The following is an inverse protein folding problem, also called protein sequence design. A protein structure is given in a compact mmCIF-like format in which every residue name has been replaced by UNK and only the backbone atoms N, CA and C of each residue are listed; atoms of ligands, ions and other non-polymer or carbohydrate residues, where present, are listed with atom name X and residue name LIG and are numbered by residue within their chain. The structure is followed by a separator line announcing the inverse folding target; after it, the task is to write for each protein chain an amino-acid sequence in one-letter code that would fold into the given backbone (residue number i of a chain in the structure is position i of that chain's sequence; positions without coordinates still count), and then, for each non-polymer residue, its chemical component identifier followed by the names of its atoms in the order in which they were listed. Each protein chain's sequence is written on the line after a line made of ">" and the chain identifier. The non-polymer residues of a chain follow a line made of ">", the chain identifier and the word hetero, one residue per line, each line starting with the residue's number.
data_IF_676692525149
#
_entry.id   IF_676692525149
#
_cell.length_a   1.000
_cell.length_b   1.000
_cell.length_c   1.000
_cell.angle_alpha   90.00
_cell.angle_beta   90.00
_cell.angle_gamma   90.00
#
_symmetry.space_group_name_H-M   'P 1'
#
loop_
_entity.id
_entity.type
_entity.pdbx_description
1 polymer ?
#
# COMPACT_ATOMS: atom_id res chain seq x y z
N UNK A 1 -36.05 -23.00 -15.77
CA UNK A 1 -36.17 -22.13 -16.04
C UNK A 1 -35.09 -21.25 -14.46
N UNK A 2 -34.89 -21.99 -13.44
CA UNK A 2 -34.65 -21.45 -12.50
C UNK A 2 -33.25 -21.10 -12.01
N UNK A 3 -31.88 -22.06 -12.59
CA UNK A 3 -30.74 -22.07 -12.76
C UNK A 3 -30.17 -20.27 -13.08
N UNK A 4 -30.69 -19.74 -14.40
CA UNK A 4 -30.51 -18.49 -14.69
C UNK A 4 -30.79 -17.22 -13.88
N UNK A 5 -31.58 -17.36 -13.18
CA UNK A 5 -32.45 -16.45 -12.62
C UNK A 5 -31.42 -16.34 -10.72
N UNK A 6 -31.08 -17.43 -10.33
CA UNK A 6 -30.02 -17.84 -9.37
C UNK A 6 -28.74 -17.37 -9.69
N UNK A 7 -28.10 -17.56 -10.61
CA UNK A 7 -27.46 -17.02 -11.04
C UNK A 7 -27.09 -15.88 -10.84
N UNK A 8 -27.86 -15.05 -11.74
CA UNK A 8 -27.99 -13.73 -11.89
C UNK A 8 -28.76 -12.94 -10.65
N UNK A 9 -28.93 -13.84 -9.69
CA UNK A 9 -29.18 -13.16 -8.15
C UNK A 9 -27.59 -13.34 -7.51
N UNK A 10 -27.35 -14.22 -7.52
CA UNK A 10 -25.75 -14.42 -6.84
C UNK A 10 -24.78 -13.11 -7.67
N UNK A 11 -24.42 -13.05 -9.28
CA UNK A 11 -24.10 -12.21 -9.12
C UNK A 11 -24.28 -10.64 -8.47
N UNK A 12 -25.50 -10.33 -8.75
CA UNK A 12 -25.91 -9.18 -8.11
C UNK A 12 -25.57 -8.99 -6.88
N UNK A 13 -25.67 -9.33 -6.19
CA UNK A 13 -25.43 -10.19 -4.61
C UNK A 13 -23.86 -9.07 -4.41
N UNK A 14 -23.18 -10.14 -5.56
CA UNK A 14 -21.76 -9.90 -5.28
C UNK A 14 -21.07 -8.65 -5.56
N UNK A 15 -21.95 -7.89 -6.83
CA UNK A 15 -21.92 -6.46 -7.57
C UNK A 15 -22.03 -5.63 -6.08
N UNK A 16 -23.27 -5.42 -5.64
CA UNK A 16 -23.90 -4.83 -4.35
C UNK A 16 -23.19 -4.57 -3.63
N UNK A 17 -22.70 -5.81 -2.90
CA UNK A 17 -21.24 -5.85 -2.01
C UNK A 17 -20.00 -5.39 -2.21
N UNK A 18 -19.11 -4.90 -3.57
CA UNK A 18 -18.56 -4.22 -4.30
C UNK A 18 -18.57 -3.10 -4.30
N UNK A 19 -19.84 -2.70 -4.78
CA UNK A 19 -20.24 -1.11 -5.06
C UNK A 19 -20.60 -0.56 -3.19
N UNK A 20 -20.66 -1.44 -2.41
CA UNK A 20 -21.24 -1.21 -1.08
C UNK A 20 -19.84 -0.38 -0.81
N UNK A 21 -19.18 -1.07 -0.45
CA UNK A 21 -17.51 -0.75 0.00
C UNK A 21 -17.04 0.07 -0.70
N UNK A 22 -16.90 0.33 -1.90
CA UNK A 22 -16.51 1.47 -3.24
C UNK A 22 -17.04 2.60 -2.90
N UNK A 23 -18.49 2.99 -2.32
CA UNK A 23 -18.97 3.85 -1.85
C UNK A 23 -18.31 4.43 -0.47
N UNK A 24 -18.10 3.66 0.36
CA UNK A 24 -17.45 3.84 1.65
C UNK A 24 -16.07 4.19 0.94
N UNK A 25 -15.39 3.37 0.77
CA UNK A 25 -13.97 4.13 -0.22
C UNK A 25 -14.30 5.85 -0.83
N UNK A 26 -15.14 5.84 -1.39
CA UNK A 26 -15.38 7.35 -1.94
C UNK A 26 -15.94 8.16 -1.15
N UNK A 27 -16.99 8.16 -0.08
CA UNK A 27 -17.06 8.90 1.22
C UNK A 27 -15.74 9.06 2.22
N UNK A 28 -14.95 8.36 2.08
CA UNK A 28 -13.68 8.09 3.43
C UNK A 28 -12.43 9.27 2.26
N UNK A 29 -12.30 8.75 1.12
CA UNK A 29 -11.37 9.53 0.11
C UNK A 29 -11.63 11.17 0.18
N UNK A 30 -13.00 11.43 -0.07
CA UNK A 30 -13.56 12.37 0.18
C UNK A 30 -13.12 13.57 1.36
N UNK A 31 -13.56 12.62 2.73
CA UNK A 31 -13.59 13.03 3.84
C UNK A 31 -12.07 13.25 4.23
N UNK A 32 -11.29 12.73 3.53
CA UNK A 32 -10.18 12.71 4.11
C UNK A 32 -9.33 13.98 3.30
N UNK A 33 -9.60 14.17 2.02
CA UNK A 33 -8.60 15.29 1.39
C UNK A 33 -9.72 16.61 0.73
N UNK A 34 -11.19 16.49 1.23
CA UNK A 34 -12.00 17.89 0.90
C UNK A 34 -11.12 19.34 1.30
N UNK A 35 -10.33 19.43 2.15
CA UNK A 35 -9.86 20.72 2.31
C UNK A 35 -8.89 20.74 1.79
N UNK A 36 -7.95 19.55 0.70
CA UNK A 36 -7.45 20.13 -0.22
C UNK A 36 -7.47 19.66 -1.65
N UNK A 37 -8.89 19.93 -1.79
CA UNK A 37 -9.46 19.15 -3.49
C UNK A 37 -9.78 20.98 -3.92
N UNK A 38 -9.56 22.11 -3.40
CA UNK A 38 -9.21 23.55 -3.80
C UNK A 38 -8.30 23.31 -5.01
N UNK A 39 -8.64 24.20 -6.23
CA UNK A 39 -8.02 24.51 -7.08
C UNK A 39 -6.15 25.29 -7.08
N UNK A 40 -5.31 24.27 -7.73
CA UNK A 40 -3.91 25.13 -6.81
C UNK A 40 -2.86 23.94 -6.46
N UNK A 41 -1.86 24.54 -5.93
CA UNK A 41 -1.18 23.58 -5.98
C UNK A 41 -1.16 23.11 -4.21
N UNK A 42 -0.96 21.94 -3.93
CA UNK A 42 -0.05 21.98 -2.07
C UNK A 42 1.20 21.93 -1.65
N UNK A 43 1.16 22.54 -1.25
CA UNK A 43 2.64 22.65 -0.47
C UNK A 43 2.73 22.60 0.64
N UNK A 44 3.26 21.06 1.55
CA UNK A 44 3.37 20.65 2.86
C UNK A 44 3.88 19.53 2.37
N UNK A 45 5.48 19.91 3.91
CA UNK A 45 6.48 18.59 3.52
C UNK A 45 6.59 18.22 2.85
N UNK A 46 6.98 17.02 2.30
CA UNK A 46 7.23 16.24 1.20
C UNK A 46 5.93 16.36 0.52
N UNK A 47 5.26 16.76 0.21
CA UNK A 47 3.97 17.09 -0.76
C UNK A 47 4.46 18.66 -1.55
N UNK A 48 5.28 18.63 -2.49
CA UNK A 48 5.58 20.13 -2.86
C UNK A 48 5.96 19.92 -4.27
N UNK A 49 4.93 20.74 -5.27
CA UNK A 49 4.95 20.24 -6.65
C UNK A 49 4.82 21.84 -7.05
N UNK A 50 5.59 21.98 -8.47
CA UNK A 50 5.49 23.35 -8.97
C UNK A 50 5.02 23.62 -10.07
N UNK A 51 4.63 24.60 -10.85
CA UNK A 51 4.16 24.87 -11.87
C UNK A 51 4.46 24.13 -13.16
N UNK A 52 5.62 23.93 -13.37
CA UNK A 52 6.61 23.53 -14.49
C UNK A 52 7.63 22.72 -14.12
N UNK A 53 7.47 21.56 -13.77
CA UNK A 53 8.43 20.58 -13.43
C UNK A 53 9.31 20.11 -14.50
N UNK A 54 11.11 20.81 -14.02
CA UNK A 54 11.64 20.19 -14.85
C UNK A 54 12.44 18.79 -14.70
N UNK A 55 12.46 18.70 -16.06
CA UNK A 55 13.24 17.07 -16.48
C UNK A 55 14.98 17.03 -16.43
N UNK A 56 15.36 17.08 -15.22
CA UNK A 56 16.92 17.06 -14.78
C UNK A 56 17.14 16.03 -14.59
N UNK A 57 18.33 15.94 -14.55
CA UNK A 57 19.72 14.90 -13.84
C UNK A 57 19.11 13.76 -12.81
N UNK A 58 18.19 14.56 -11.56
CA UNK A 58 17.96 14.56 -10.69
C UNK A 58 16.54 13.12 -10.98
N UNK A 59 15.78 13.36 -11.77
CA UNK A 59 14.49 12.88 -11.98
C UNK A 59 15.52 11.36 -12.83
N UNK A 60 16.37 11.20 -13.29
CA UNK A 60 17.19 10.35 -13.43
C UNK A 60 18.23 9.49 -12.41
N UNK A 61 17.92 10.14 -11.29
CA UNK A 61 19.07 9.50 -10.37
C UNK A 61 20.31 10.22 -10.10
N UNK A 62 20.48 11.14 -10.35
CA UNK A 62 22.06 11.94 -10.08
C UNK A 62 21.74 12.71 -9.19
N UNK A 63 20.77 13.01 -8.45
CA UNK A 63 20.46 14.31 -7.07
C UNK A 63 20.18 13.28 -5.69
N UNK A 64 21.03 12.50 -5.17
CA UNK A 64 21.09 11.72 -4.30
C UNK A 64 20.64 10.15 -4.56
N UNK A 65 20.27 9.82 -2.48
CA UNK A 65 19.76 8.92 -2.72
C UNK A 65 18.09 8.64 -3.98
N UNK A 66 18.25 7.59 -4.89
CA UNK A 66 17.30 7.44 -5.86
C UNK A 66 15.72 7.04 -5.14
N UNK A 67 15.16 7.70 -4.24
CA UNK A 67 13.95 7.55 -3.74
C UNK A 67 12.72 7.70 -4.07
N UNK A 68 12.99 8.82 -5.24
CA UNK A 68 12.25 8.60 -6.19
C UNK A 68 12.31 8.98 -7.60
N UNK A 69 13.37 8.05 -7.92
CA UNK A 69 13.16 7.74 -9.35
C UNK A 69 12.37 5.97 -9.16
N UNK A 70 11.92 5.94 -10.52
CA UNK A 70 11.18 7.19 -11.21
C UNK A 70 9.66 8.08 -10.85
N UNK A 71 9.54 8.16 -9.77
CA UNK A 71 8.38 9.34 -9.77
C UNK A 71 8.33 9.91 -10.74
N UNK A 72 9.70 10.84 -9.78
CA UNK A 72 10.01 12.42 -10.70
C UNK A 72 9.51 12.55 -12.11
N UNK A 73 10.14 11.77 -12.67
CA UNK A 73 9.88 11.10 -14.35
C UNK A 73 8.46 11.47 -15.05
N UNK A 74 8.22 10.21 -14.02
CA UNK A 74 7.06 9.74 -14.71
C UNK A 74 5.94 11.30 -14.34
N UNK A 75 5.71 12.12 -13.46
CA UNK A 75 5.25 13.23 -12.74
C UNK A 75 5.51 14.35 -13.87
N UNK A 76 6.90 14.53 -14.09
CA UNK A 76 7.37 15.89 -15.23
C UNK A 76 6.93 15.51 -16.39
N UNK A 77 7.05 14.11 -16.86
CA UNK A 77 5.77 13.65 -18.14
C UNK A 77 4.77 13.39 -17.82
N UNK A 78 3.83 13.18 -17.11
CA UNK A 78 2.75 13.72 -16.93
C UNK A 78 1.72 15.23 -16.94
N UNK A 79 3.01 16.03 -16.26
CA UNK A 79 3.21 17.12 -16.30
C UNK A 79 2.35 17.90 -17.64
N UNK A 80 3.28 17.94 -19.07
CA UNK A 80 3.37 17.84 -19.80
C UNK A 80 2.02 17.60 -20.61
N UNK A 81 1.08 16.97 -20.25
CA UNK A 81 -0.15 16.51 -20.85
C UNK A 81 -1.39 17.60 -19.69
N UNK A 82 -0.86 17.58 -18.31
CA UNK A 82 -2.23 18.31 -17.42
C UNK A 82 -1.50 19.17 -16.59
N UNK A 83 -2.36 19.90 -15.92
CA UNK A 83 -1.50 20.84 -14.79
C UNK A 83 -1.02 19.86 -14.00
N UNK A 84 0.56 20.59 -13.50
CA UNK A 84 1.21 19.35 -11.85
C UNK A 84 0.23 19.57 -11.27
N UNK A 85 -0.52 20.12 -10.82
CA UNK A 85 -1.25 20.44 -9.54
C UNK A 85 -2.53 19.49 -9.49
N UNK A 86 -2.78 19.20 -10.80
CA UNK A 86 -3.92 18.04 -11.23
C UNK A 86 -3.48 16.84 -10.87
N UNK A 87 -2.14 16.45 -11.26
CA UNK A 87 -1.29 15.36 -11.33
C UNK A 87 -1.07 15.27 -9.78
N UNK A 88 -0.88 16.53 -9.15
CA UNK A 88 -0.59 16.03 -7.65
C UNK A 88 -1.79 15.67 -6.65
N UNK A 89 -3.18 16.53 -7.22
CA UNK A 89 -3.90 16.16 -6.67
C UNK A 89 -4.54 14.55 -6.79
N UNK A 90 -3.99 14.08 -7.87
CA UNK A 90 -4.48 12.60 -8.12
C UNK A 90 -3.27 11.76 -7.78
N UNK A 91 -2.75 11.74 -7.33
CA UNK A 91 -1.21 11.31 -6.93
C UNK A 91 -1.77 11.39 -5.02
N UNK A 92 -2.47 11.99 -4.71
CA UNK A 92 -3.58 11.94 -3.33
C UNK A 92 -4.43 11.26 -3.15
N UNK A 93 -5.10 11.00 -3.97
CA UNK A 93 -6.53 10.44 -4.32
C UNK A 93 -6.48 9.46 -4.38
N UNK A 94 -5.98 8.90 -5.73
CA UNK A 94 -6.09 7.47 -6.45
C UNK A 94 -5.39 6.30 -5.44
N UNK A 95 -4.48 6.68 -4.17
CA UNK A 95 -3.71 5.90 -3.10
C UNK A 95 -5.36 5.21 -3.01
N UNK A 96 -5.55 6.23 -2.35
CA UNK A 96 -7.07 5.84 -0.58
C UNK A 96 -7.88 4.95 -1.47
N UNK A 97 -8.34 5.27 -3.23
CA UNK A 97 -9.25 4.89 -4.00
C UNK A 97 -9.01 3.25 -4.11
N UNK A 98 -7.89 3.14 -5.00
CA UNK A 98 -7.22 1.94 -5.26
C UNK A 98 -7.15 1.25 -4.06
N UNK A 99 -6.74 1.18 -2.64
CA UNK A 99 -6.62 0.91 -1.60
C UNK A 99 -8.03 0.20 -0.98
N UNK A 100 -9.03 1.04 -1.09
CA UNK A 100 -10.45 0.80 -0.40
C UNK A 100 -11.22 -0.08 -1.69
N UNK A 101 -11.21 -0.11 -2.73
CA UNK A 101 -11.69 -0.52 -3.84
C UNK A 101 -11.41 -1.88 -4.02
N UNK A 102 -9.75 -2.02 -3.75
CA UNK A 102 -8.97 -3.50 -4.24
C UNK A 102 -9.38 -3.90 -2.96
N UNK A 103 -9.19 -3.87 -1.81
CA UNK A 103 -10.11 -4.93 -0.55
C UNK A 103 -11.52 -5.09 -0.65
N UNK A 104 -12.44 -4.31 -1.62
CA UNK A 104 -13.80 -4.43 -1.77
C UNK A 104 -13.77 -5.56 -2.71
N UNK A 105 -13.13 -5.27 -3.55
CA UNK A 105 -12.60 -6.57 -5.04
C UNK A 105 -12.44 -7.76 -4.32
N UNK A 106 -11.18 -8.09 -3.41
CA UNK A 106 -11.17 -8.99 -2.64
C UNK A 106 -12.29 -10.00 -2.02
N UNK A 107 -12.65 -9.17 -1.36
CA UNK A 107 -13.91 -9.79 -0.37
C UNK A 107 -15.66 -8.89 -0.78
N UNK A 108 -15.50 -8.94 -2.29
CA UNK A 108 -16.94 -9.28 -2.41
C UNK A 108 -17.89 -10.66 -2.61
N UNK A 109 -17.35 -11.71 -2.83
CA UNK A 109 -17.60 -12.61 -2.46
C UNK A 109 -18.17 -12.85 -0.82
N UNK A 110 -17.67 -12.29 0.34
CA UNK A 110 -18.22 -12.43 1.57
C UNK A 110 -19.14 -11.39 2.00
N UNK A 111 -19.54 -10.52 1.58
CA UNK A 111 -20.71 -9.68 1.22
C UNK A 111 -20.79 -8.27 1.62
N UNK A 112 -21.69 -7.18 1.91
CA UNK A 112 -21.36 -6.26 1.76
C UNK A 112 -20.92 -5.53 2.95
N UNK A 113 -20.99 -6.52 4.25
CA UNK A 113 -20.53 -6.24 5.64
C UNK A 113 -18.66 -6.12 5.82
N UNK A 114 -18.10 -7.03 5.05
CA UNK A 114 -17.00 -7.31 5.10
C UNK A 114 -16.63 -6.80 4.08
N UNK A 115 -16.92 -6.03 2.97
CA UNK A 115 -16.34 -5.09 1.74
C UNK A 115 -16.33 -3.55 2.63
N UNK A 116 -17.41 -3.63 3.19
CA UNK A 116 -17.38 -2.13 3.86
C UNK A 116 -16.27 -2.13 4.82
N UNK A 117 -16.49 -3.18 6.28
CA UNK A 117 -15.25 -2.88 7.31
C UNK A 117 -13.76 -3.08 6.63
N UNK A 118 -13.45 -3.82 5.47
CA UNK A 118 -11.83 -3.61 4.79
C UNK A 118 -12.18 -2.55 4.29
N UNK A 119 -13.06 -1.69 3.89
CA UNK A 119 -12.53 -0.75 2.96
C UNK A 119 -12.16 0.56 4.00
N UNK A 120 -13.39 0.64 5.05
CA UNK A 120 -12.45 1.28 6.21
C UNK A 120 -11.18 1.15 6.67
N UNK A 121 -11.09 0.00 7.10
CA UNK A 121 -9.47 0.08 7.57
C UNK A 121 -8.30 -0.10 6.69
N UNK A 122 -9.14 -0.21 5.34
CA UNK A 122 -7.94 -0.03 4.28
C UNK A 122 -7.51 1.28 4.11
N UNK A 123 -8.28 2.49 4.34
CA UNK A 123 -8.62 3.70 4.54
C UNK A 123 -7.85 4.44 5.23
N UNK A 124 -8.78 4.43 6.39
CA UNK A 124 -8.83 4.91 7.64
C UNK A 124 -7.54 4.27 8.72
N UNK A 125 -6.82 4.10 8.56
CA UNK A 125 -5.78 3.43 9.76
C UNK A 125 -4.26 4.49 9.73
N UNK A 126 -3.57 4.35 11.29
CA UNK A 126 -2.89 5.03 11.64
C UNK A 126 -1.99 4.96 9.86
N UNK A 127 -1.05 3.75 9.43
CA UNK A 127 -0.60 4.13 8.78
C UNK A 127 -0.30 5.45 7.47
N UNK A 128 -1.60 5.00 6.70
CA UNK A 128 -2.27 5.82 5.81
C UNK A 128 -2.47 7.43 6.11
N UNK A 129 -2.65 7.74 7.25
CA UNK A 129 -2.54 8.88 8.22
C UNK A 129 -1.71 9.59 8.12
N UNK A 130 -0.86 9.14 8.40
CA UNK A 130 0.69 9.25 9.30
C UNK A 130 1.50 9.68 7.46
N UNK A 131 1.29 8.87 6.34
CA UNK A 131 1.63 8.90 5.22
C UNK A 131 1.46 10.37 4.23
N UNK A 132 -0.05 10.62 4.59
CA UNK A 132 -0.39 11.87 4.27
C UNK A 132 -0.27 12.98 4.88
N UNK A 133 -0.25 12.96 5.91
CA UNK A 133 0.43 13.74 6.92
C UNK A 133 1.91 14.43 6.69
N UNK A 134 2.87 13.39 6.45
CA UNK A 134 4.26 13.51 6.37
C UNK A 134 4.35 13.68 4.74
N UNK A 135 3.39 14.32 4.12
CA UNK A 135 3.14 14.74 2.35
C UNK A 135 4.16 13.27 1.80
N UNK A 136 3.40 12.14 1.82
CA UNK A 136 4.24 10.76 1.60
C UNK A 136 3.24 10.28 0.38
N UNK A 137 2.16 10.49 0.16
CA UNK A 137 0.99 10.27 -0.38
C UNK A 137 1.51 9.27 -1.80
N UNK A 138 2.37 9.33 -2.83
CA UNK A 138 2.91 8.53 -3.92
C UNK A 138 3.60 7.31 -3.17
N UNK A 139 3.84 6.98 -1.88
CA UNK A 139 4.20 5.78 -1.31
C UNK A 139 3.06 5.14 -0.85
N UNK A 140 2.09 5.73 -0.62
CA UNK A 140 0.83 5.05 -0.82
C UNK A 140 0.59 3.95 -1.81
N UNK A 141 1.01 4.23 -3.28
CA UNK A 141 0.47 3.50 -3.99
C UNK A 141 1.24 2.03 -3.81
N UNK A 142 2.35 1.62 -3.34
CA UNK A 142 2.84 0.38 -2.71
C UNK A 142 1.65 -0.24 -2.04
N UNK A 143 0.82 0.30 -0.89
CA UNK A 143 -0.07 -0.04 0.10
C UNK A 143 -1.10 -0.38 -1.25
N UNK A 144 -1.73 0.85 -1.59
CA UNK A 144 -3.12 0.58 -2.21
C UNK A 144 -2.94 -0.88 -3.39
N UNK A 145 -1.57 -1.30 -3.81
CA UNK A 145 -1.54 -2.29 -4.75
C UNK A 145 -1.40 -3.74 -4.18
N UNK A 146 -1.41 -3.70 -3.13
CA UNK A 146 -1.72 -5.09 -2.24
C UNK A 146 -2.80 -5.77 -2.64
N UNK A 147 -3.90 -5.24 -2.38
CA UNK A 147 -5.12 -6.10 -2.95
C UNK A 147 -5.27 -6.43 -4.70
N UNK A 148 -4.74 -5.90 -5.55
CA UNK A 148 -4.75 -5.55 -6.71
C UNK A 148 -3.57 -6.85 -7.34
N UNK A 149 -2.47 -6.77 -6.73
CA UNK A 149 -1.31 -7.91 -7.16
C UNK A 149 -2.03 -9.09 -6.42
N UNK A 150 -2.61 -9.06 -5.38
CA UNK A 150 -3.25 -10.50 -4.94
C UNK A 150 -3.91 -10.89 -5.48
N UNK A 151 -4.95 -10.12 -5.99
CA UNK A 151 -5.93 -10.88 -7.36
C UNK A 151 -5.11 -11.56 -8.49
N UNK A 152 -4.31 -10.08 -8.87
CA UNK A 152 -3.44 -10.59 -9.99
C UNK A 152 -2.80 -12.15 -10.23
N UNK A 153 -2.38 -12.32 -9.22
CA UNK A 153 -1.27 -13.27 -8.94
C UNK A 153 -2.26 -15.13 -8.71
N UNK A 154 -3.80 -14.64 -7.78
CA UNK A 154 -4.57 -15.98 -7.82
C UNK A 154 -5.14 -16.01 -9.01
N UNK A 155 -5.56 -14.91 -9.88
CA UNK A 155 -6.44 -14.89 -11.38
C UNK A 155 -6.02 -16.39 -11.25
N UNK A 156 -7.25 -17.53 -11.74
CA UNK A 156 -7.25 -18.29 -12.36
C UNK A 156 -7.13 -18.41 -13.71
N UNK A 157 -6.55 -17.28 -14.42
CA UNK A 157 -6.64 -16.75 -16.15
C UNK A 157 -4.65 -17.83 -16.37
N UNK A 158 -4.56 -17.74 -17.39
CA UNK A 158 -3.56 -18.42 -18.28
C UNK A 158 -2.32 -18.09 -17.26
N UNK A 159 -0.99 -18.82 -17.53
CA UNK A 159 0.10 -17.63 -17.26
C UNK A 159 0.65 -16.45 -18.09
N UNK A 160 0.51 -16.15 -18.79
CA UNK A 160 0.65 -15.43 -19.73
C UNK A 160 0.08 -14.50 -19.09
N UNK A 161 -1.00 -14.16 -18.84
CA UNK A 161 -2.72 -13.44 -18.30
C UNK A 161 -1.60 -13.01 -16.87
N UNK A 162 -1.86 -14.20 -16.27
CA UNK A 162 -1.37 -13.10 -14.67
C UNK A 162 0.10 -12.94 -14.32
N UNK A 163 0.76 -13.07 -15.29
CA UNK A 163 2.35 -11.84 -15.62
C UNK A 163 1.63 -10.36 -16.25
N UNK A 164 0.82 -10.19 -17.19
CA UNK A 164 0.56 -9.22 -17.55
C UNK A 164 -0.13 -8.77 -16.58
N UNK A 165 -0.77 -9.37 -15.94
CA UNK A 165 -2.05 -8.30 -14.78
C UNK A 165 -0.89 -8.18 -13.38
N UNK A 166 -0.38 -8.74 -12.83
CA UNK A 166 0.89 -8.22 -11.96
C UNK A 166 1.53 -7.26 -12.43
N UNK A 167 2.16 -7.10 -13.59
CA UNK A 167 2.85 -6.44 -14.10
C UNK A 167 1.99 -5.10 -14.13
N UNK A 168 0.67 -5.02 -14.66
CA UNK A 168 -0.03 -3.49 -14.73
C UNK A 168 -0.31 -3.08 -13.05
N UNK A 169 -0.81 -4.17 -12.39
CA UNK A 169 -0.69 -4.13 -10.63
C UNK A 169 0.54 -3.30 -10.35
N UNK A 170 1.60 -3.81 -10.60
CA UNK A 170 2.95 -3.31 -10.08
C UNK A 170 2.95 -1.88 -10.31
N UNK A 171 2.77 -1.27 -11.99
CA UNK A 171 3.42 -0.14 -12.44
C UNK A 171 3.29 1.33 -11.28
N UNK A 172 1.66 1.35 -10.50
CA UNK A 172 1.85 2.32 -9.42
C UNK A 172 2.66 2.01 -8.37
N UNK A 173 2.99 0.80 -8.33
CA UNK A 173 3.91 0.51 -6.72
C UNK A 173 5.09 0.90 -6.82
N UNK A 174 5.79 0.59 -8.03
CA UNK A 174 6.93 0.46 -8.58
C UNK A 174 7.22 2.41 -8.62
N UNK A 175 6.87 2.85 -8.75
CA UNK A 175 7.12 4.70 -8.62
C UNK A 175 7.96 5.01 -7.69
N UNK A 176 7.93 3.97 -6.70
CA UNK A 176 8.84 4.28 -5.00
C UNK A 176 9.51 3.00 -4.96
N UNK A 177 10.82 2.95 -4.63
CA UNK A 177 11.78 1.88 -3.82
C UNK A 177 10.39 1.14 -2.88
N UNK A 178 9.79 1.38 -1.95
CA UNK A 178 9.12 1.37 -0.55
C UNK A 178 8.27 0.44 -1.60
N UNK A 179 7.33 0.73 -1.90
CA UNK A 179 6.31 0.44 -2.94
C UNK A 179 6.88 -0.84 -3.88
N UNK A 180 8.07 -0.68 -4.62
CA UNK A 180 8.60 -1.87 -5.26
C UNK A 180 8.40 -2.89 -4.40
N UNK A 181 9.73 -2.85 -3.49
CA UNK A 181 9.11 -3.53 -2.14
C UNK A 181 8.03 -4.25 -1.68
N UNK A 182 7.25 -3.55 -1.47
CA UNK A 182 5.79 -4.45 -1.01
C UNK A 182 5.26 -4.94 -2.11
N UNK A 183 5.41 -4.33 -3.30
CA UNK A 183 4.87 -5.07 -4.54
C UNK A 183 5.66 -6.83 -4.34
N UNK A 184 6.78 -6.75 -4.48
CA UNK A 184 7.19 -7.62 -4.98
C UNK A 184 7.31 -9.23 -3.66
N UNK A 185 6.64 -8.23 -2.75
CA UNK A 185 7.07 -9.13 -0.99
C UNK A 185 5.49 -9.65 -1.14
N UNK A 186 4.62 -8.93 -1.53
CA UNK A 186 3.09 -9.59 -1.92
C UNK A 186 3.13 -10.01 -3.09
N UNK A 187 3.58 -10.42 -4.07
CA UNK A 187 3.60 -11.18 -5.26
C UNK A 187 4.32 -12.76 -4.44
N UNK A 188 5.55 -12.47 -3.75
CA UNK A 188 6.21 -14.01 -3.58
C UNK A 188 5.36 -14.31 -2.33
N UNK A 189 4.83 -13.50 -1.43
CA UNK A 189 3.95 -14.49 -0.19
C UNK A 189 2.61 -14.78 -1.05
N UNK A 190 1.80 -13.87 -2.03
CA UNK A 190 0.30 -14.46 -2.43
C UNK A 190 0.95 -15.88 -3.69
N UNK A 191 2.41 -16.15 -4.62
CA UNK A 191 2.51 -16.87 -4.37
C UNK A 191 2.72 -18.31 -4.02
N UNK A 192 3.45 -18.31 -2.82
CA UNK A 192 4.24 -18.89 -2.01
C UNK A 192 3.20 -19.60 -1.30
N UNK A 193 1.29 -18.85 -1.31
CA UNK A 193 0.00 -19.10 -1.00
C UNK A 193 -0.50 -20.39 -1.96
N UNK A 194 -0.03 -20.68 -3.04
CA UNK A 194 -1.01 -20.99 -4.28
C UNK A 194 -0.88 -22.99 -3.55
N UNK A 195 -1.68 -23.43 -4.61
CA UNK A 195 -1.61 -25.39 -3.91
C UNK A 195 -0.06 -25.62 -4.68
N UNK A 196 0.38 -27.30 -4.10
CA UNK A 196 1.39 -27.47 -4.59
C UNK A 196 1.84 -27.87 -5.55
N UNK A 197 2.96 -27.76 -6.14
CA UNK A 197 3.52 -28.12 -7.32
C UNK A 197 4.41 -27.15 -7.96
N UNK A 198 4.01 -25.93 -7.90
CA UNK A 198 4.83 -24.91 -8.53
C UNK A 198 5.02 -23.60 -8.21
N UNK A 199 5.53 -23.46 -7.08
CA UNK A 199 5.33 -22.20 -6.19
C UNK A 199 6.37 -21.58 -6.19
N UNK A 200 7.51 -21.72 -5.85
CA UNK A 200 8.97 -21.23 -6.11
C UNK A 200 9.26 -20.60 -7.74
N UNK A 201 9.12 -21.85 -8.64
CA UNK A 201 8.88 -21.28 -10.60
C UNK A 201 7.81 -20.00 -10.59
N UNK A 202 6.35 -20.26 -9.91
CA UNK A 202 5.68 -19.13 -9.84
C UNK A 202 5.43 -18.17 -9.18
N UNK A 203 6.39 -17.72 -7.98
CA UNK A 203 7.15 -16.54 -7.20
C UNK A 203 7.98 -15.90 -8.30
N UNK A 204 8.92 -16.78 -8.40
CA UNK A 204 9.93 -16.38 -9.10
C UNK A 204 9.33 -15.96 -10.81
N UNK A 205 8.68 -16.40 -11.23
CA UNK A 205 8.00 -15.84 -12.70
C UNK A 205 7.34 -14.83 -12.49
N UNK A 206 6.58 -14.95 -11.23
CA UNK A 206 5.58 -13.56 -11.61
C UNK A 206 6.76 -12.16 -10.71
N UNK A 207 7.73 -12.32 -9.92
CA UNK A 207 8.40 -11.02 -9.69
C UNK A 207 9.35 -10.87 -10.50
N UNK A 208 9.81 -11.87 -11.57
CA UNK A 208 10.46 -11.21 -12.48
C UNK A 208 9.84 -10.00 -13.30
N UNK A 209 9.01 -9.84 -13.52
CA UNK A 209 8.05 -8.33 -13.87
C UNK A 209 8.69 -7.17 -12.96
N UNK A 210 7.86 -7.66 -11.72
CA UNK A 210 8.28 -6.25 -10.73
C UNK A 210 9.77 -5.93 -10.29
N UNK A 211 10.25 -6.45 -10.61
CA UNK A 211 11.93 -6.45 -10.38
C UNK A 211 12.58 -5.71 -11.38
N UNK A 212 12.19 -6.26 -12.78
CA UNK A 212 12.10 -5.21 -13.80
C UNK A 212 12.08 -3.70 -14.19
N UNK A 213 10.44 -3.93 -13.26
CA UNK A 213 10.16 -2.49 -13.30
C UNK A 213 10.63 -1.65 -11.76
N UNK A 214 11.93 -1.88 -11.65
CA UNK A 214 12.41 -1.27 -10.20
C UNK A 214 14.08 -1.31 -10.73
N UNK A 215 13.98 -1.69 -11.62
CA UNK A 215 15.48 -1.28 -12.07
C UNK A 215 15.74 -0.02 -12.30
N UNK A 216 15.12 0.90 -12.55
CA UNK A 216 15.50 2.88 -12.39
C UNK A 216 16.13 2.83 -11.49
N UNK A 217 15.46 2.48 -9.89
CA UNK A 217 16.43 2.81 -8.60
C UNK A 217 17.08 1.87 -8.07
N UNK A 218 17.02 0.30 -8.58
CA UNK A 218 17.90 -0.49 -8.19
C UNK A 218 19.22 -0.34 -9.00
N UNK A 219 19.45 0.15 -9.73
CA UNK A 219 20.78 0.35 -10.76
C UNK A 219 21.51 1.51 -10.59
N UNK A 220 20.73 2.29 -10.23
CA UNK A 220 21.11 4.16 -9.63
C UNK A 220 21.54 3.40 -8.02
N UNK A 221 21.01 2.76 -7.09
CA UNK A 221 21.41 2.49 -5.46
C UNK A 221 22.65 1.52 -5.76
N UNK A 222 22.92 0.53 -7.04
CA UNK A 222 23.91 0.04 -7.29
C UNK A 222 24.98 0.51 -7.52
N UNK A 223 25.16 1.43 -8.33
CA UNK A 223 26.25 2.39 -9.02
C UNK A 223 26.94 3.21 -8.30
N UNK A 224 26.19 3.89 -6.87
CA UNK A 224 26.45 4.75 -5.88
C UNK A 224 25.82 4.06 -4.50
N UNK A 225 26.44 2.90 -4.11
CA UNK A 225 25.37 2.71 -2.71
C UNK A 225 25.44 3.53 -1.59
N UNK A 226 26.32 4.80 -1.17
CA UNK A 226 26.45 5.09 -0.13
C UNK A 226 26.11 6.52 -0.67
N UNK A 227 25.53 7.21 -1.80
CA UNK A 227 25.13 8.38 -2.16
C UNK A 227 24.02 8.64 -0.99
N UNK A 228 23.92 10.11 -1.00
CA UNK A 228 23.35 10.77 -0.02
C UNK A 228 22.54 9.95 1.46
N UNK A 229 23.72 8.56 1.40
CA UNK A 229 23.69 8.06 2.86
C UNK A 229 24.39 8.72 3.82
N UNK A 230 23.52 9.13 5.16
CA UNK A 230 24.42 9.81 6.70
C UNK A 230 23.69 8.96 7.31
N UNK A 231 24.33 8.17 8.49
CA UNK A 231 24.44 7.16 9.47
C UNK A 231 23.43 8.45 10.39
N UNK A 232 23.46 9.86 11.01
CA UNK A 232 22.62 10.52 10.98
C UNK A 232 21.59 10.78 10.72
N UNK A 233 20.98 10.26 9.73
CA UNK A 233 19.96 10.64 9.05
C UNK A 233 19.54 9.17 8.81
N UNK A 234 19.92 8.37 9.58
CA UNK A 234 19.37 6.72 9.35
C UNK A 234 18.32 7.03 11.17
N UNK A 235 19.37 7.58 11.93
CA UNK A 235 18.77 7.89 13.16
C UNK A 235 18.18 8.88 13.36
N UNK A 236 17.99 9.87 12.37
CA UNK A 236 16.91 10.95 12.37
C UNK A 236 15.37 10.66 11.98
N UNK A 237 15.28 9.37 10.72
CA UNK A 237 14.29 8.94 10.33
C UNK A 237 13.77 7.63 10.84
N UNK A 238 14.84 7.37 12.25
CA UNK A 238 14.36 6.51 13.04
C UNK A 238 13.13 5.92 13.35
N UNK A 239 12.08 4.88 13.33
CA UNK A 239 10.50 4.86 14.10
C UNK A 239 10.87 5.63 15.30
N UNK A 240 9.79 6.31 15.38
CA UNK A 240 9.17 6.89 17.55
C UNK A 240 8.62 6.93 17.65
N UNK A 241 8.44 7.05 18.79
CA UNK A 241 6.85 6.33 19.38
C UNK A 241 6.21 7.86 19.06
N UNK A 242 4.90 6.95 18.88
CA UNK A 242 3.58 7.63 18.86
C UNK A 242 2.20 7.59 19.58
N UNK A 243 2.77 6.82 20.33
CA UNK A 243 1.41 5.83 21.37
C UNK A 243 1.64 6.07 22.82
N UNK A 244 1.37 5.49 23.75
CA UNK A 244 1.56 5.24 25.00
C UNK A 244 2.21 3.94 25.20
N UNK A 245 2.32 2.84 24.32
CA UNK A 245 2.75 2.00 23.80
C UNK A 245 4.10 1.71 23.89
N UNK A 246 4.67 3.04 23.57
CA UNK A 246 6.19 2.99 22.78
C UNK A 246 6.09 2.82 21.29
N UNK A 247 7.13 2.26 20.82
CA UNK A 247 7.81 2.36 19.88
C UNK A 247 7.13 0.89 19.29
N UNK A 248 7.47 -0.43 20.12
CA UNK A 248 7.17 -1.51 19.64
C UNK A 248 5.46 -1.50 19.39
N UNK A 249 4.48 -0.79 20.45
CA UNK A 249 3.13 -0.80 20.29
C UNK A 249 2.70 0.41 19.09
N UNK A 250 3.42 1.34 19.15
CA UNK A 250 3.33 2.22 17.47
C UNK A 250 3.85 1.48 16.12
N UNK A 251 4.56 0.15 15.93
CA UNK A 251 4.85 -0.24 15.01
C UNK A 251 4.11 -1.34 14.91
N UNK A 252 3.31 -2.11 16.00
CA UNK A 252 2.14 -3.19 16.01
C UNK A 252 0.75 -2.44 14.91
N UNK A 253 0.79 -1.41 15.67
CA UNK A 253 -0.39 -0.91 15.49
C UNK A 253 -0.48 0.35 14.03
N UNK A 254 0.30 -0.21 13.31
CA UNK A 254 0.90 0.77 11.70
C UNK A 254 1.05 2.13 11.92
N UNK A 255 1.39 2.66 13.39
CA UNK A 255 1.98 4.40 13.73
C UNK A 255 3.31 3.64 13.94
N UNK A 256 3.96 5.48 14.16
CA UNK A 256 5.48 5.25 14.59
C UNK A 256 6.17 6.23 13.59
N UNK A 257 5.19 7.36 12.95
CA UNK A 257 6.53 8.44 12.11
C UNK A 257 7.17 9.15 13.27
N UNK A 258 8.41 9.43 12.69
CA UNK A 258 9.37 10.03 12.95
C UNK A 258 9.46 11.41 13.46
N UNK A 259 8.53 12.18 12.89
CA UNK A 259 8.33 13.42 12.56
C UNK A 259 7.16 13.81 13.18
N UNK A 260 7.19 14.68 14.54
CA UNK A 260 6.34 15.33 15.57
C UNK A 260 5.70 15.98 14.97
N UNK A 261 5.74 16.50 13.93
CA UNK A 261 4.55 17.36 13.50
C UNK A 261 2.79 16.55 12.56
N UNK A 262 3.46 15.53 11.97
CA UNK A 262 2.92 14.22 11.44
C UNK A 262 2.45 13.11 11.94
N UNK A 263 2.52 13.17 13.52
CA UNK A 263 1.32 12.03 14.25
C UNK A 263 0.55 12.13 14.50
N UNK A 264 -0.30 11.56 14.49
CA UNK A 264 -2.09 11.61 15.18
C UNK A 264 -1.82 11.98 16.49
N UNK A 265 -2.23 13.24 16.59
CA UNK A 265 -2.80 13.70 18.33
C UNK A 265 -3.27 12.98 19.10
N UNK A 266 -4.29 11.96 18.18
CA UNK A 266 -5.30 10.96 19.17
C UNK A 266 -4.60 9.83 20.12
N UNK A 267 -3.56 9.13 18.73
CA UNK A 267 -2.52 8.26 19.21
C UNK A 267 -2.25 8.06 20.41
N UNK A 268 -1.63 9.65 21.42
CA UNK A 268 -0.95 10.20 22.19
C UNK A 268 -2.64 9.63 23.22
N UNK A 269 -3.54 9.24 23.52
CA UNK A 269 -4.15 8.89 24.05
C UNK A 269 -4.03 7.91 24.61
N UNK A 270 -4.82 7.06 25.93
CA UNK A 270 -4.83 5.83 26.19
C UNK A 270 -6.22 5.36 25.57
N UNK A 271 -7.54 5.58 25.39
CA UNK A 271 -8.37 5.76 24.89
C UNK A 271 -8.16 4.79 23.59
N UNK A 272 -7.35 5.80 22.64
CA UNK A 272 -7.02 5.25 20.88
C UNK A 272 -6.03 4.18 21.24
N UNK A 273 -4.89 3.84 22.10
CA UNK A 273 -4.48 2.80 22.40
C UNK A 273 -5.60 1.92 22.75
N UNK A 274 -6.59 1.86 23.21
CA UNK A 274 -7.33 0.86 24.00
C UNK A 274 -7.99 -0.25 22.76
N UNK A 275 -8.51 1.04 22.03
CA UNK A 275 -9.12 0.83 20.78
C UNK A 275 -8.66 -0.14 19.60
N UNK A 276 -7.17 0.30 19.85
CA UNK A 276 -6.07 -0.58 18.40
C UNK A 276 -6.05 -1.33 19.29
N UNK A 277 -5.49 -1.95 20.24
CA UNK A 277 -4.98 -3.29 21.24
C UNK A 277 -6.53 -4.01 20.47
N UNK A 278 -8.01 -3.56 20.93
CA UNK A 278 -8.95 -4.25 20.74
C UNK A 278 -8.66 -4.95 19.38
N UNK A 279 -9.02 -3.61 18.21
CA UNK A 279 -8.41 -4.44 16.81
C UNK A 279 -7.63 -5.71 16.63
N UNK A 280 -6.38 -5.36 17.46
CA UNK A 280 -5.31 -6.37 16.95
C UNK A 280 -5.60 -7.69 17.68
N UNK A 281 -6.78 -7.55 18.79
CA UNK A 281 -6.90 -8.87 19.72
C UNK A 281 -8.39 -9.45 18.19
N UNK A 282 -8.96 -8.51 18.32
CA UNK A 282 -9.83 -8.71 16.95
C UNK A 282 -9.33 -10.19 15.57
N UNK A 283 -8.17 -8.90 15.03
CA UNK A 283 -7.48 -9.39 13.80
C UNK A 283 -6.35 -10.79 14.28
N UNK A 284 -5.97 -11.42 15.65
CA UNK A 284 -5.39 -12.77 16.06
C UNK A 284 -6.93 -13.64 16.27
N UNK A 285 -7.99 -13.03 16.81
CA UNK A 285 -8.98 -14.19 16.62
C UNK A 285 -9.53 -14.32 15.54
N UNK A 286 -9.54 -13.28 14.10
CA UNK A 286 -10.42 -13.95 13.17
C UNK A 286 -9.27 -14.65 12.38
N UNK A 287 -7.86 -14.30 12.34
CA UNK A 287 -6.83 -15.16 12.06
C UNK A 287 -6.77 -16.28 12.39
N UNK A 288 -7.19 -16.78 14.14
CA UNK A 288 -7.38 -18.28 14.44
C UNK A 288 -8.75 -18.82 13.82
N UNK A 289 -9.32 -17.87 13.37
CA UNK A 289 -10.53 -18.55 13.54
C UNK A 289 -10.75 -18.91 11.07
N UNK A 290 -9.40 -18.16 10.69
CA UNK A 290 -9.61 -18.12 9.07
C UNK A 290 -8.61 -19.50 9.18
N UNK A 291 -7.42 -19.65 9.71
CA UNK A 291 -6.80 -20.86 9.63
C UNK A 291 -7.38 -22.07 10.33
N UNK A 292 -8.77 -22.45 10.66
CA UNK A 292 -9.29 -23.78 11.05
C UNK A 292 -9.80 -24.44 9.63
N UNK A 293 -10.03 -23.31 8.14
CA UNK A 293 -10.13 -23.45 6.90
C UNK A 293 -8.82 -24.31 6.19
N UNK A 294 -8.94 -25.63 5.91
CA UNK A 294 -7.54 -26.09 5.28
C UNK A 294 -7.38 -24.64 4.06
N UNK A 295 -8.40 -24.90 3.51
CA UNK A 295 -8.03 -23.79 2.21
C UNK A 295 -7.27 -22.53 2.34
N UNK A 296 -7.79 -22.01 3.38
CA UNK A 296 -7.71 -20.59 4.23
C UNK A 296 -5.81 -20.64 5.24
N UNK A 297 -5.58 -21.40 5.69
CA UNK A 297 -4.90 -22.23 6.13
C UNK A 297 -3.36 -21.21 6.00
N UNK A 298 -3.07 -21.73 5.27
CA UNK A 298 -1.65 -20.97 4.53
C UNK A 298 -1.52 -19.76 4.36
N UNK A 299 -2.58 -18.82 3.88
CA UNK A 299 -2.27 -17.92 3.10
C UNK A 299 -2.96 -17.05 4.37
N UNK A 300 -3.69 -17.65 5.38
CA UNK A 300 -3.38 -16.91 7.00
C UNK A 300 -1.87 -16.60 7.54
N UNK A 301 -1.85 -17.81 7.70
CA UNK A 301 -0.10 -17.38 8.13
C UNK A 301 0.75 -17.08 7.41
N UNK A 302 0.70 -17.29 5.99
CA UNK A 302 1.96 -16.37 5.68
C UNK A 302 1.58 -15.38 5.45
N UNK A 303 0.11 -14.05 5.91
CA UNK A 303 -0.17 -13.07 5.88
C UNK A 303 0.48 -12.53 7.41
N UNK A 304 0.11 -13.30 7.99
CA UNK A 304 0.71 -12.78 9.67
C UNK A 304 2.37 -12.91 9.99
N UNK A 305 3.11 -14.46 9.32
CA UNK A 305 4.40 -13.95 8.65
C UNK A 305 5.10 -12.95 8.41
N UNK A 306 4.66 -12.70 7.12
CA UNK A 306 4.98 -11.73 6.74
C UNK A 306 4.73 -10.14 7.09
N UNK A 307 3.58 -9.86 7.93
CA UNK A 307 3.61 -8.76 9.00
C UNK A 307 4.45 -8.50 10.36
N UNK A 308 4.76 -9.77 10.90
CA UNK A 308 5.59 -10.42 11.80
C UNK A 308 6.93 -9.99 11.79
N UNK A 309 7.31 -10.31 9.88
CA UNK A 309 8.63 -9.89 9.87
C UNK A 309 9.15 -8.81 9.62
N UNK A 310 7.84 -8.06 8.91
CA UNK A 310 7.89 -6.51 8.79
C UNK A 310 8.09 -5.86 9.91
N UNK A 311 7.55 -5.94 10.42
CA UNK A 311 7.36 -5.48 12.05
C UNK A 311 8.68 -5.79 12.68
N UNK A 312 9.42 -6.82 12.74
CA UNK A 312 10.63 -7.29 13.30
C UNK A 312 11.95 -6.43 12.51
N UNK A 313 11.65 -6.48 11.63
CA UNK A 313 12.43 -5.41 10.85
C UNK A 313 12.82 -3.97 10.93
N UNK A 314 11.28 -3.66 11.07
CA UNK A 314 11.38 -2.21 11.21
C UNK A 314 11.95 -1.88 12.79
N UNK A 315 11.52 -2.66 13.34
CA UNK A 315 12.35 -2.41 14.76
C UNK A 315 13.70 -2.72 15.05
N UNK A 316 14.64 -3.62 14.23
CA UNK A 316 15.71 -4.08 13.91
C UNK A 316 16.38 -2.71 13.43
N UNK A 317 15.61 -1.89 12.51
CA UNK A 317 16.51 -0.94 11.95
C UNK A 317 16.21 0.04 12.69
N UNK A 318 15.34 0.19 13.21
CA UNK A 318 15.20 1.59 14.09
C UNK A 318 16.25 2.07 15.10
N UNK A 319 17.32 1.22 14.91
CA UNK A 319 18.82 1.56 15.92
C UNK A 319 18.49 1.05 17.26
N UNK A 320 18.83 0.49 18.49
CA UNK A 320 18.52 0.87 19.84
C UNK A 320 18.30 2.21 20.69
#
# INVERSE_FOLDING_TARGET
>A
MLAPQLARAETWRVWRAFLAGGAVTVALTALLTWGAMAPGYLLYRDFVTVPVPVLNAAAFGSGGAPRSVPLDLVTALAAMFAPSWLVQKLLLVAPLLLAGWGVSFLLRHRGAAATIVAAVLAVWNPYVAERLLLGQAPTLLGYAMIPWLIAAVRSPRSRGVRIALVTLAALPAVLTPVGGVMALLTVLVAAASLPFGRRIFDAALLGLPVLGLCLPWILNGLRDPTRGAMPAGATAFAVATDSPAGVIGSVLTLGGVWAPGAHLVSRTKWPTLGAEIALVVVAICAWWFVRRDPRLRRPADLALAAYGLVVVVVLLVAGP
#
